data_IF_934064841804
#
_entry.id   IF_934064841804
#
_cell.length_a   1.000
_cell.length_b   1.000
_cell.length_c   1.000
_cell.angle_alpha   90.00
_cell.angle_beta   90.00
_cell.angle_gamma   90.00
#
_symmetry.space_group_name_H-M   'P 1'
#
loop_
_entity.id
_entity.type
_entity.pdbx_description
1 polymer ?
#
# COMPACT_ATOMS: atom_id res chain seq x y z
N UNK A 1 3.11 -41.37 36.92
CA UNK A 1 2.48 -40.12 37.62
C UNK A 1 2.82 -38.72 37.16
N UNK A 2 3.69 -38.52 36.29
CA UNK A 2 4.32 -37.30 35.43
C UNK A 2 3.63 -37.31 34.23
N UNK A 3 3.46 -38.32 33.40
CA UNK A 3 2.58 -38.97 32.31
C UNK A 3 0.94 -38.25 32.31
N UNK A 4 0.37 -38.08 33.03
CA UNK A 4 -1.10 -37.78 33.36
C UNK A 4 -1.09 -36.46 34.01
N UNK A 5 -0.45 -35.70 34.39
CA UNK A 5 -0.05 -34.18 34.46
C UNK A 5 0.17 -33.74 33.33
N UNK A 6 1.37 -33.91 32.47
CA UNK A 6 1.27 -33.73 30.83
C UNK A 6 -0.07 -33.94 29.54
N UNK A 7 -0.86 -35.07 30.17
CA UNK A 7 -2.00 -34.77 29.67
C UNK A 7 -3.01 -34.18 30.00
N UNK A 8 -3.38 -34.15 31.04
CA UNK A 8 -4.44 -33.18 32.29
C UNK A 8 -4.18 -31.72 31.46
N UNK A 9 -2.56 -30.77 31.48
CA UNK A 9 -2.32 -29.66 30.71
C UNK A 9 -2.51 -29.88 29.65
N UNK A 10 -2.42 -30.93 28.97
CA UNK A 10 -2.47 -30.64 27.47
C UNK A 10 -3.97 -30.71 27.22
N UNK A 11 -4.76 -31.11 27.65
CA UNK A 11 -5.84 -31.27 27.72
C UNK A 11 -6.75 -30.08 27.93
N UNK A 12 -6.45 -29.21 28.98
CA UNK A 12 -6.51 -27.74 29.57
C UNK A 12 -6.29 -26.43 28.50
N UNK A 13 -5.00 -26.69 27.69
CA UNK A 13 -4.28 -25.81 27.27
C UNK A 13 -5.61 -26.14 25.77
N UNK A 14 -6.09 -27.52 25.09
CA UNK A 14 -6.60 -27.93 23.75
C UNK A 14 -8.26 -27.82 24.00
N UNK A 15 -8.78 -27.86 25.18
CA UNK A 15 -10.26 -27.60 25.59
C UNK A 15 -10.89 -26.92 26.41
N UNK A 16 -9.84 -25.50 26.66
CA UNK A 16 -10.72 -24.59 27.60
C UNK A 16 -11.39 -23.55 27.28
N UNK A 17 -12.38 -24.29 26.22
CA UNK A 17 -13.47 -23.16 25.13
C UNK A 17 -14.51 -23.36 25.23
N UNK A 18 -14.79 -23.03 26.80
CA UNK A 18 -16.59 -22.40 27.13
C UNK A 18 -16.75 -21.40 28.67
N UNK A 19 -14.95 -21.14 29.14
CA UNK A 19 -14.76 -20.42 30.37
C UNK A 19 -14.03 -18.94 29.59
N UNK A 20 -13.81 -18.80 28.79
CA UNK A 20 -13.12 -17.83 28.54
C UNK A 20 -13.62 -16.85 27.65
N UNK A 21 -14.84 -17.75 26.94
CA UNK A 21 -15.94 -16.61 25.83
C UNK A 21 -17.30 -16.35 27.08
N UNK A 22 -17.38 -16.57 28.39
CA UNK A 22 -18.06 -16.00 29.31
C UNK A 22 -17.42 -14.79 30.06
N UNK A 23 -16.63 -14.66 29.54
CA UNK A 23 -15.90 -12.96 30.31
C UNK A 23 -14.64 -12.09 29.05
N UNK A 24 -14.87 -12.06 28.00
CA UNK A 24 -13.72 -11.80 26.54
C UNK A 24 -15.44 -11.93 25.53
N UNK A 25 -16.42 -10.91 25.15
CA UNK A 25 -16.60 -11.50 24.20
C UNK A 25 -15.81 -10.75 22.73
N UNK A 26 -14.85 -11.84 22.41
CA UNK A 26 -14.12 -11.43 21.07
C UNK A 26 -14.92 -12.53 20.35
N UNK A 27 -15.99 -11.83 19.21
CA UNK A 27 -16.71 -12.29 17.76
C UNK A 27 -15.57 -13.22 16.93
N UNK A 28 -14.98 -14.70 17.30
CA UNK A 28 -15.11 -15.18 16.16
C UNK A 28 -16.36 -16.18 15.97
N UNK A 29 -16.04 -15.60 15.02
CA UNK A 29 -17.85 -16.53 14.05
C UNK A 29 -17.28 -18.03 13.58
N UNK A 30 -18.19 -18.44 13.97
CA UNK A 30 -18.66 -19.92 13.76
C UNK A 30 -19.71 -20.46 14.22
N UNK A 31 -21.07 -20.16 13.75
CA UNK A 31 -22.54 -20.49 13.22
C UNK A 31 -23.33 -19.75 13.29
N UNK A 32 -24.38 -19.96 12.33
CA UNK A 32 -25.51 -19.48 11.32
C UNK A 32 -26.28 -18.95 12.81
N UNK A 33 -26.81 -17.95 12.49
CA UNK A 33 -28.05 -17.35 13.46
C UNK A 33 -28.28 -15.89 12.84
N UNK A 34 -29.07 -15.09 11.78
CA UNK A 34 -29.64 -13.89 12.25
C UNK A 34 -29.01 -12.87 11.44
N UNK A 35 -28.91 -12.15 10.26
CA UNK A 35 -28.51 -11.11 9.96
C UNK A 35 -28.51 -10.08 10.73
N UNK A 36 -27.17 -9.24 11.36
CA UNK A 36 -27.13 -7.88 11.60
C UNK A 36 -25.67 -8.04 11.65
N UNK A 37 -25.31 -6.93 10.24
CA UNK A 37 -24.27 -6.68 10.56
C UNK A 37 -23.80 -5.79 11.56
N UNK A 38 -23.17 -5.90 12.15
CA UNK A 38 -22.74 -5.03 12.91
C UNK A 38 -22.41 -4.10 12.31
N UNK A 39 -22.62 -3.00 12.76
CA UNK A 39 -21.82 -1.60 12.37
C UNK A 39 -21.10 -1.11 13.08
N UNK A 40 -19.82 -0.45 12.57
CA UNK A 40 -18.54 0.32 13.32
C UNK A 40 -19.47 1.06 14.35
N UNK A 41 -18.38 1.16 15.36
CA UNK A 41 -18.92 1.68 16.58
C UNK A 41 -18.57 3.35 16.07
N UNK A 42 -18.94 4.57 16.04
CA UNK A 42 -19.06 5.48 15.58
C UNK A 42 -18.33 6.44 17.12
N UNK A 43 -17.55 6.71 17.35
CA UNK A 43 -16.98 7.64 18.18
C UNK A 43 -17.08 9.35 17.37
N UNK A 44 -16.88 10.19 18.68
CA UNK A 44 -16.32 11.62 18.43
C UNK A 44 -15.10 11.88 17.68
N UNK A 45 -14.71 12.56 16.90
CA UNK A 45 -13.52 12.85 15.99
C UNK A 45 -12.44 12.42 17.34
N UNK A 46 -11.13 11.48 16.96
CA UNK A 46 -10.02 11.44 17.89
C UNK A 46 -8.90 12.80 17.92
N UNK A 47 -8.45 13.31 18.88
CA UNK A 47 -7.51 14.13 18.74
C UNK A 47 -6.46 13.90 17.95
N UNK A 48 -6.61 14.49 16.64
CA UNK A 48 -4.82 13.54 15.66
C UNK A 48 -4.24 14.42 15.72
N UNK A 49 -2.91 14.05 15.62
CA UNK A 49 -1.82 14.46 15.47
C UNK A 49 -1.61 15.52 14.26
N UNK A 50 -1.65 16.97 14.15
CA UNK A 50 -1.89 17.69 13.50
C UNK A 50 -0.35 18.10 12.60
N UNK A 51 0.50 17.73 13.46
CA UNK A 51 2.06 17.78 12.76
C UNK A 51 2.39 17.00 11.70
N UNK A 52 1.07 15.45 11.62
CA UNK A 52 1.54 14.49 10.73
C UNK A 52 0.66 14.74 9.57
N UNK A 53 -0.28 15.62 9.53
CA UNK A 53 -1.99 16.05 8.72
C UNK A 53 -1.22 16.73 6.94
N UNK A 54 -1.59 17.05 6.59
CA UNK A 54 -1.14 18.33 5.51
C UNK A 54 -2.59 18.85 5.74
N UNK A 55 -2.72 19.63 6.61
CA UNK A 55 -3.31 20.85 6.75
C UNK A 55 -2.63 22.22 6.17
N UNK A 56 -3.81 22.83 5.85
CA UNK A 56 -4.10 24.14 5.25
C UNK A 56 -4.24 25.30 6.33
N UNK A 57 -3.21 25.64 6.95
CA UNK A 57 -3.24 26.65 8.12
C UNK A 57 -4.13 28.04 7.86
N UNK A 58 -4.56 29.08 9.07
CA UNK A 58 -5.41 30.57 8.31
C UNK A 58 -4.07 31.09 7.77
N UNK A 59 -3.27 31.23 7.87
CA UNK A 59 -2.31 32.33 7.22
C UNK A 59 -2.09 31.66 6.20
N UNK A 60 -1.69 30.53 5.40
CA UNK A 60 -1.17 29.87 4.58
C UNK A 60 -1.67 30.82 2.95
N UNK A 61 -0.58 30.91 2.37
CA UNK A 61 -0.96 31.76 1.10
C UNK A 61 -1.60 30.77 -0.03
N UNK A 62 -2.58 31.41 -0.47
CA UNK A 62 -3.31 30.62 -1.90
C UNK A 62 -2.98 30.19 -2.25
N UNK A 63 -2.93 28.93 -2.82
CA UNK A 63 -2.58 27.73 -3.24
C UNK A 63 -3.22 28.05 -4.79
N UNK A 64 -1.42 28.17 -5.61
CA UNK A 64 -2.30 28.44 -7.45
C UNK A 64 -1.90 27.01 -7.71
N UNK A 65 -2.90 25.77 -8.13
CA UNK A 65 -2.14 24.61 -8.72
C UNK A 65 -2.25 24.65 -9.98
N UNK A 66 -1.33 24.07 -11.07
CA UNK A 66 -1.81 23.79 -12.13
C UNK A 66 -3.02 22.88 -11.93
N UNK A 67 -3.88 22.71 -13.44
CA UNK A 67 -5.03 21.90 -13.90
C UNK A 67 -4.05 20.31 -13.65
N UNK A 68 -5.54 19.54 -12.65
CA UNK A 68 -5.27 18.46 -13.14
C UNK A 68 -5.51 17.57 -14.55
N UNK A 69 -4.54 17.12 -14.68
CA UNK A 69 -4.01 16.38 -16.46
C UNK A 69 -3.96 14.72 -16.06
N UNK A 70 -4.39 14.15 -15.16
CA UNK A 70 -4.21 12.69 -15.14
C UNK A 70 -5.73 11.53 -15.73
N UNK A 71 -5.27 10.63 -16.17
CA UNK A 71 -6.34 9.72 -16.92
C UNK A 71 -6.48 8.64 -15.80
N UNK A 72 -7.96 7.88 -15.23
CA UNK A 72 -8.14 7.53 -14.36
C UNK A 72 -8.54 6.19 -15.17
N UNK A 73 -8.48 4.82 -14.38
CA UNK A 73 -9.08 3.25 -15.06
C UNK A 73 -9.36 2.83 -13.86
N UNK A 74 -10.78 2.35 -13.46
CA UNK A 74 -11.18 1.38 -12.23
C UNK A 74 -10.24 -0.29 -12.47
N UNK A 75 -9.63 -0.23 -11.50
CA UNK A 75 -8.98 -1.60 -11.85
C UNK A 75 -9.62 -2.78 -11.20
N UNK A 76 -10.40 -2.36 -9.69
CA UNK A 76 -11.43 -3.02 -9.34
C UNK A 76 -12.35 -1.82 -8.55
N UNK A 77 -14.01 -2.67 -8.48
CA UNK A 77 -14.59 -1.58 -7.56
C UNK A 77 -14.73 -1.96 -6.18
N UNK A 78 -14.54 -3.84 -5.63
CA UNK A 78 -14.62 -3.66 -4.13
C UNK A 78 -13.37 -5.03 -4.71
N UNK A 79 -12.29 -4.23 -3.78
CA UNK A 79 -12.24 -3.08 -3.39
C UNK A 79 -12.05 -1.85 -4.28
N UNK A 80 -12.45 -0.70 -3.91
CA UNK A 80 -12.12 0.35 -4.98
C UNK A 80 -10.42 0.26 -5.25
N UNK A 81 -9.77 -0.11 -6.05
CA UNK A 81 -9.07 0.01 -6.65
C UNK A 81 -8.92 0.86 -8.17
N UNK A 82 -8.07 2.06 -7.95
CA UNK A 82 -7.91 2.66 -9.37
C UNK A 82 -6.72 2.99 -9.75
N UNK A 83 -6.13 2.36 -10.89
CA UNK A 83 -4.80 3.11 -11.88
C UNK A 83 -4.76 4.18 -12.34
N UNK A 84 -4.19 5.34 -11.93
CA UNK A 84 -3.79 6.42 -12.09
C UNK A 84 -3.03 6.76 -13.12
N UNK A 85 -3.22 7.66 -14.92
CA UNK A 85 -2.02 7.62 -15.54
C UNK A 85 -1.68 9.06 -15.33
N UNK A 86 -0.08 9.33 -15.19
CA UNK A 86 0.54 10.89 -15.23
C UNK A 86 -0.21 11.49 -13.71
N UNK A 87 -0.13 10.84 -12.84
CA UNK A 87 -0.92 11.58 -11.20
C UNK A 87 0.33 13.04 -11.02
N UNK A 88 1.34 12.56 -11.47
CA UNK A 88 2.88 13.69 -11.14
C UNK A 88 3.15 14.36 -12.57
N UNK A 89 3.71 15.03 -12.50
CA UNK A 89 3.70 15.68 -13.83
C UNK A 89 5.40 15.51 -13.47
N UNK A 90 6.15 15.86 -14.84
CA UNK A 90 7.64 15.60 -14.76
C UNK A 90 8.12 16.21 -14.14
N UNK A 91 7.95 18.12 -13.89
CA UNK A 91 8.19 18.77 -12.81
C UNK A 91 8.14 18.48 -11.52
N UNK A 92 6.98 17.93 -11.27
CA UNK A 92 6.24 17.27 -9.77
C UNK A 92 7.78 16.51 -9.08
N UNK A 93 7.75 15.44 -10.00
CA UNK A 93 9.15 14.58 -9.48
C UNK A 93 10.22 14.61 -9.76
N UNK A 94 10.55 15.90 -10.44
CA UNK A 94 11.94 16.09 -9.92
C UNK A 94 12.32 17.23 -9.10
N UNK A 95 11.01 17.55 -8.68
CA UNK A 95 10.89 19.22 -7.23
C UNK A 95 11.10 17.67 -5.90
N UNK A 96 10.48 16.97 -6.31
CA UNK A 96 9.99 16.10 -5.00
C UNK A 96 11.73 15.14 -4.57
N UNK A 97 11.92 14.61 -5.90
CA UNK A 97 13.56 14.27 -5.82
C UNK A 97 14.59 15.38 -5.25
N UNK A 98 14.60 16.63 -5.68
CA UNK A 98 15.28 17.13 -5.35
C UNK A 98 15.20 17.44 -3.89
N UNK A 99 14.50 17.60 -3.48
CA UNK A 99 13.55 18.23 -2.04
C UNK A 99 13.79 17.32 -1.03
N UNK A 100 13.96 15.87 -1.10
CA UNK A 100 14.02 14.65 -0.67
C UNK A 100 15.30 14.25 -0.45
N UNK A 101 16.16 14.16 -1.62
CA UNK A 101 17.66 13.63 -1.33
C UNK A 101 18.76 13.95 -0.44
N UNK A 102 18.37 14.98 0.07
CA UNK A 102 19.56 15.68 1.02
C UNK A 102 18.86 15.48 2.14
N UNK A 103 17.40 14.82 2.48
CA UNK A 103 16.65 14.60 4.08
C UNK A 103 16.53 13.11 4.19
N UNK A 104 16.82 12.18 3.03
CA UNK A 104 16.30 10.48 3.31
C UNK A 104 17.16 9.96 4.45
N UNK A 105 16.47 9.19 5.29
CA UNK A 105 16.92 8.55 6.45
C UNK A 105 16.28 7.44 6.28
N UNK A 106 17.22 6.14 6.90
CA UNK A 106 17.11 4.35 7.13
C UNK A 106 15.42 4.79 7.61
N UNK A 107 14.13 4.21 6.81
CA UNK A 107 13.07 4.06 7.05
C UNK A 107 13.24 2.47 9.05
N UNK A 108 12.29 2.87 9.46
CA UNK A 108 11.82 2.33 10.79
C UNK A 108 10.47 2.11 10.55
N UNK A 109 10.11 0.42 11.32
CA UNK A 109 8.91 -0.10 11.65
C UNK A 109 8.23 0.30 13.02
N UNK A 110 6.88 0.54 12.92
CA UNK A 110 5.57 0.94 14.23
C UNK A 110 5.81 -0.40 15.09
N UNK A 111 5.56 -0.83 15.37
CA UNK A 111 4.48 -2.13 15.73
C UNK A 111 3.68 -1.41 17.07
N UNK A 112 2.71 -1.59 17.13
CA UNK A 112 1.64 -1.12 17.88
C UNK A 112 1.55 0.39 18.53
N UNK A 113 1.97 1.03 18.16
CA UNK A 113 2.26 2.33 18.07
C UNK A 113 3.38 3.53 19.58
N UNK A 114 4.33 2.40 19.87
CA UNK A 114 5.26 2.94 20.63
C UNK A 114 6.40 2.36 20.36
N UNK A 115 6.61 1.34 19.74
CA UNK A 115 8.36 1.06 19.38
C UNK A 115 8.77 1.07 18.37
N UNK A 116 9.41 1.88 17.75
CA UNK A 116 9.83 2.41 16.41
C UNK A 116 11.03 1.33 16.26
N UNK A 117 11.18 0.30 15.47
CA UNK A 117 12.79 -0.13 15.57
C UNK A 117 12.87 -0.10 13.85
N UNK A 118 14.33 -0.64 13.74
CA UNK A 118 14.88 -0.84 12.29
C UNK A 118 14.90 -2.73 12.28
N UNK A 119 14.16 -2.90 11.40
CA UNK A 119 14.58 -4.51 11.35
C UNK A 119 14.45 -4.57 9.05
N UNK A 120 15.80 -4.81 8.36
CA UNK A 120 16.14 -4.83 7.30
C UNK A 120 15.78 -5.75 6.56
N UNK A 121 14.88 -6.98 7.56
CA UNK A 121 14.10 -8.04 7.13
C UNK A 121 12.84 -8.28 6.73
N UNK A 122 11.92 -7.27 7.18
CA UNK A 122 10.63 -6.77 6.97
C UNK A 122 10.37 -5.39 5.86
N UNK A 123 11.93 -4.34 6.14
CA UNK A 123 11.52 -3.28 5.90
C UNK A 123 13.09 -2.50 5.26
N UNK A 124 13.57 -2.37 4.12
CA UNK A 124 15.23 -1.91 3.71
C UNK A 124 14.62 -0.92 2.95
N UNK A 125 14.40 0.05 3.22
CA UNK A 125 14.38 1.23 2.78
C UNK A 125 14.83 2.75 2.91
N UNK A 126 14.89 3.94 2.28
CA UNK A 126 14.83 5.47 2.90
C UNK A 126 13.74 6.22 3.45
N UNK A 127 13.32 6.88 3.78
CA UNK A 127 12.26 7.58 3.93
C UNK A 127 12.76 9.24 4.23
N UNK A 128 11.91 9.99 3.23
CA UNK A 128 11.64 11.37 3.16
C UNK A 128 10.97 11.91 3.82
N UNK A 129 10.70 13.05 4.91
CA UNK A 129 9.46 13.27 5.24
C UNK A 129 9.33 14.95 4.60
N UNK A 130 8.26 14.86 3.52
CA UNK A 130 8.73 16.32 2.75
C UNK A 130 8.42 17.46 3.43
N UNK A 131 9.02 18.73 2.99
CA UNK A 131 8.55 20.10 3.50
C UNK A 131 7.11 20.62 2.63
N UNK A 132 6.61 21.41 3.13
CA UNK A 132 5.56 21.59 2.38
C UNK A 132 5.18 22.65 1.81
N UNK A 133 6.02 23.02 1.13
CA UNK A 133 6.02 24.13 -0.03
C UNK A 133 4.81 23.76 -1.13
N UNK A 134 4.68 25.08 -1.92
CA UNK A 134 3.29 24.59 -2.79
C UNK A 134 3.59 23.69 -3.93
N UNK A 135 4.38 23.04 -4.39
CA UNK A 135 4.31 21.78 -5.21
C UNK A 135 3.71 20.51 -4.47
N UNK A 136 4.58 20.47 -3.15
CA UNK A 136 3.51 19.30 -2.09
C UNK A 136 2.28 19.75 -1.98
N UNK A 137 1.90 21.04 -1.43
CA UNK A 137 0.71 21.28 -1.34
C UNK A 137 -0.16 21.33 -2.49
N UNK A 138 0.06 21.49 -3.49
CA UNK A 138 -0.77 20.94 -4.89
C UNK A 138 -0.84 19.43 -5.00
N UNK A 139 -0.15 18.66 -5.05
CA UNK A 139 -0.14 17.11 -4.88
C UNK A 139 -0.97 16.76 -3.92
N UNK A 140 -0.91 17.17 -2.32
CA UNK A 140 -2.02 16.86 -1.47
C UNK A 140 -3.67 17.19 -1.64
N UNK A 141 -3.47 18.58 -2.61
CA UNK A 141 -4.66 19.04 -2.80
C UNK A 141 -5.46 18.03 -3.67
N UNK A 142 -4.81 18.04 -5.26
CA UNK A 142 -5.24 16.77 -5.99
C UNK A 142 -5.44 15.40 -5.36
N UNK A 143 -4.72 14.96 -4.21
CA UNK A 143 -4.91 14.09 -3.94
C UNK A 143 -6.40 13.50 -3.20
N UNK A 144 -6.73 14.62 -2.18
CA UNK A 144 -7.68 15.19 -1.66
C UNK A 144 -9.14 15.27 -2.92
N UNK A 145 -9.04 16.55 -4.26
CA UNK A 145 -9.71 16.17 -5.21
C UNK A 145 -10.34 15.16 -5.52
N UNK A 146 -9.55 13.81 -5.87
CA UNK A 146 -9.75 12.31 -6.31
C UNK A 146 -10.79 12.01 -5.40
N UNK A 147 -10.49 12.15 -4.19
CA UNK A 147 -11.21 11.30 -3.11
C UNK A 147 -12.67 12.22 -2.81
N UNK A 148 -13.21 13.48 -3.76
CA UNK A 148 -14.42 14.09 -3.20
C UNK A 148 -14.66 15.03 -2.41
N UNK A 149 -13.22 15.37 -1.69
CA UNK A 149 -12.91 16.32 -0.34
C UNK A 149 -14.14 16.14 0.68
N UNK A 150 -14.37 14.95 1.09
CA UNK A 150 -14.57 14.33 2.26
C UNK A 150 -14.01 15.24 3.91
N UNK A 151 -15.51 16.11 4.28
CA UNK A 151 -15.04 16.35 5.56
C UNK A 151 -14.15 15.75 6.61
N UNK A 152 -14.65 14.95 6.42
CA UNK A 152 -13.70 14.21 7.88
C UNK A 152 -12.81 13.19 7.16
N UNK A 153 -11.65 13.68 6.07
CA UNK A 153 -10.70 13.06 5.69
C UNK A 153 -9.22 14.15 5.29
N UNK A 154 -8.31 13.49 5.86
CA UNK A 154 -7.07 14.30 5.85
C UNK A 154 -5.76 13.34 5.34
N UNK A 155 -5.51 14.30 4.53
CA UNK A 155 -4.17 13.46 3.57
C UNK A 155 -3.10 13.79 4.72
N UNK A 156 -2.22 12.55 4.79
CA UNK A 156 -0.94 12.72 6.07
C UNK A 156 0.10 13.14 5.52
N UNK A 157 1.02 14.10 5.74
CA UNK A 157 2.03 14.77 5.58
C UNK A 157 2.80 13.42 4.46
N UNK A 158 3.09 14.36 3.62
CA UNK A 158 4.11 13.45 2.48
C UNK A 158 5.01 13.22 2.19
N UNK A 159 5.22 12.06 2.04
CA UNK A 159 6.48 10.88 2.36
C UNK A 159 7.01 10.38 1.05
N UNK A 160 8.50 10.75 0.39
CA UNK A 160 9.20 9.50 -0.73
C UNK A 160 9.65 8.22 0.02
N UNK A 161 10.37 7.00 -0.70
CA UNK A 161 10.60 6.52 0.09
C UNK A 161 11.20 5.78 -1.59
N UNK A 162 12.63 5.67 -1.39
CA UNK A 162 13.54 5.18 -1.85
C UNK A 162 13.95 3.57 -1.67
N UNK A 163 13.79 3.04 -2.52
CA UNK A 163 14.40 1.38 -2.80
C UNK A 163 15.16 1.55 -3.68
N UNK A 164 16.85 1.24 -3.45
CA UNK A 164 18.06 0.83 -4.17
C UNK A 164 18.19 -0.93 -4.24
N UNK A 165 18.69 -1.46 -4.97
CA UNK A 165 19.10 -2.96 -4.95
C UNK A 165 19.20 -3.37 -3.69
N UNK A 166 18.22 -4.45 -3.56
CA UNK A 166 17.67 -5.30 -2.53
C UNK A 166 16.57 -4.22 -1.00
N UNK A 167 16.46 -3.60 -1.51
CA UNK A 167 15.42 -2.67 -1.34
C UNK A 167 13.83 -3.48 -1.34
N UNK A 168 13.19 -3.36 -0.37
CA UNK A 168 12.12 -3.81 0.06
C UNK A 168 11.35 -3.84 0.91
N UNK A 169 9.78 -3.33 0.78
CA UNK A 169 8.93 -3.81 2.12
C UNK A 169 7.98 -4.76 1.89
N UNK A 170 7.99 -5.77 3.25
CA UNK A 170 7.57 -7.14 3.10
C UNK A 170 5.78 -7.07 3.29
N UNK A 171 4.89 -7.91 2.85
CA UNK A 171 3.42 -7.64 3.04
C UNK A 171 3.12 -6.95 4.47
N UNK A 172 2.01 -6.09 3.90
CA UNK A 172 1.47 -5.40 5.27
C UNK A 172 0.15 -4.49 5.05
N UNK A 173 -0.89 -4.50 6.14
CA UNK A 173 -2.23 -3.30 5.53
C UNK A 173 -1.40 -2.15 6.09
N UNK A 174 -1.78 -1.06 5.48
CA UNK A 174 -1.64 0.50 5.68
C UNK A 174 -2.46 0.97 6.83
N UNK A 175 -3.73 0.24 7.18
CA UNK A 175 -4.42 0.13 8.37
C UNK A 175 -4.02 -0.64 9.68
N UNK A 176 -4.49 -0.31 10.66
CA UNK A 176 -3.84 -0.92 11.97
C UNK A 176 -5.31 -1.54 12.71
N UNK A 177 -6.26 -0.43 12.70
CA UNK A 177 -7.51 -0.55 13.32
C UNK A 177 -8.45 0.28 13.03
N UNK A 178 -9.84 -0.50 13.08
CA UNK A 178 -10.95 0.37 13.26
C UNK A 178 -11.74 0.69 13.97
N UNK A 179 -10.90 1.17 15.32
CA UNK A 179 -11.47 1.35 16.67
C UNK A 179 -11.75 3.01 16.47
N UNK A 180 -13.17 2.70 16.72
CA UNK A 180 -14.10 4.31 17.11
C UNK A 180 -14.56 4.39 15.16
N UNK A 181 -14.61 3.78 14.44
CA UNK A 181 -14.44 4.42 13.10
C UNK A 181 -13.89 5.22 12.45
N UNK A 182 -12.65 5.15 12.70
CA UNK A 182 -11.32 6.59 12.53
C UNK A 182 -10.38 5.99 12.06
N UNK A 183 -9.14 6.22 11.25
CA UNK A 183 -8.29 5.03 10.55
C UNK A 183 -7.31 5.67 8.84
N UNK A 184 -6.68 5.28 8.38
CA UNK A 184 -6.08 5.64 7.05
C UNK A 184 -7.03 4.62 6.32
N UNK A 185 -7.93 5.65 5.90
CA UNK A 185 -9.47 5.02 5.09
C UNK A 185 -8.85 5.10 3.30
N UNK A 186 -7.83 5.01 3.17
CA UNK A 186 -7.72 5.04 1.61
C UNK A 186 -6.13 5.11 1.30
N UNK A 187 -5.20 4.91 0.68
CA UNK A 187 -3.89 4.50 0.50
C UNK A 187 -3.51 4.76 -1.30
N UNK A 188 -2.46 5.76 -1.44
CA UNK A 188 -2.15 5.97 -3.13
C UNK A 188 -0.55 5.64 -2.76
N UNK A 189 0.29 4.88 -3.88
CA UNK A 189 1.15 4.52 -4.27
C UNK A 189 1.50 5.46 -5.79
N UNK A 190 1.99 6.59 -5.53
CA UNK A 190 2.67 7.04 -6.60
C UNK A 190 4.64 7.36 -6.80
N UNK A 191 4.49 6.47 -8.45
CA UNK A 191 6.30 6.19 -8.40
C UNK A 191 6.74 7.58 -8.98
N UNK A 192 7.60 8.22 -8.30
CA UNK A 192 8.69 9.80 -8.52
C UNK A 192 9.26 9.16 -9.41
N UNK A 193 10.57 7.75 -9.33
CA UNK A 193 11.04 7.42 -9.98
C UNK A 193 11.71 5.62 -9.99
N UNK A 194 12.06 5.78 -11.14
CA UNK A 194 12.30 4.06 -11.61
C UNK A 194 13.18 4.20 -12.98
N UNK A 195 14.43 3.77 -12.66
CA UNK A 195 15.36 4.10 -13.67
C UNK A 195 16.41 2.97 -13.24
N UNK A 196 17.44 2.88 -14.29
CA UNK A 196 18.75 1.91 -14.39
C UNK A 196 19.52 3.03 -12.53
N UNK A 197 20.49 2.09 -12.33
CA UNK A 197 21.51 2.87 -11.48
C UNK A 197 22.45 4.26 -11.82
N UNK A 198 22.84 3.75 -13.44
CA UNK A 198 23.65 4.31 -13.75
C UNK A 198 22.91 5.97 -14.15
N UNK A 199 22.97 7.32 -13.51
CA UNK A 199 21.95 8.47 -13.30
C UNK A 199 22.99 9.29 -14.50
N UNK A 200 23.97 9.02 -15.48
CA UNK A 200 24.10 9.57 -16.37
C UNK A 200 23.62 8.85 -17.98
N UNK A 201 22.98 8.12 -17.64
CA UNK A 201 22.18 7.85 -18.92
C UNK A 201 20.60 8.45 -18.82
N UNK A 202 19.97 7.97 -17.89
CA UNK A 202 18.57 9.16 -17.70
C UNK A 202 18.40 9.94 -16.13
N UNK A 203 18.47 10.95 -16.34
CA UNK A 203 18.10 11.93 -14.99
C UNK A 203 17.28 11.41 -14.26
N UNK A 204 17.79 11.20 -12.81
CA UNK A 204 16.36 11.34 -11.69
C UNK A 204 14.79 11.96 -12.47
N UNK A 205 13.61 11.24 -11.97
CA UNK A 205 12.90 11.63 -12.65
C UNK A 205 12.12 12.22 -13.73
N UNK A 206 12.85 11.48 -15.07
CA UNK A 206 12.98 11.90 -16.02
C UNK A 206 12.55 10.93 -17.19
N UNK A 207 12.70 9.48 -16.31
CA UNK A 207 12.42 7.94 -17.32
C UNK A 207 10.97 7.58 -16.80
N UNK A 208 10.87 6.94 -17.96
CA UNK A 208 9.71 6.01 -18.00
C UNK A 208 9.59 4.80 -16.92
N UNK A 209 10.49 4.37 -16.54
CA UNK A 209 10.61 2.85 -15.52
C UNK A 209 11.73 2.16 -16.09
N UNK A 210 12.42 2.40 -17.22
CA UNK A 210 13.45 1.57 -18.15
C UNK A 210 14.62 1.27 -17.14
N UNK A 211 14.92 0.19 -17.63
CA UNK A 211 16.67 -0.08 -16.62
C UNK A 211 16.50 -0.60 -15.13
N UNK A 212 15.20 -0.11 -14.32
CA UNK A 212 14.69 -0.96 -13.10
C UNK A 212 14.19 -2.17 -13.35
N UNK A 213 14.93 -3.56 -12.40
CA UNK A 213 14.10 -4.46 -12.24
C UNK A 213 13.74 -5.29 -11.33
N UNK A 214 12.31 -5.50 -11.24
CA UNK A 214 11.77 -5.65 -10.08
C UNK A 214 11.59 -4.31 -9.34
N UNK A 215 10.63 -4.46 -7.75
CA UNK A 215 10.38 -3.23 -7.46
C UNK A 215 9.06 -2.90 -7.12
N UNK A 216 8.31 -4.03 -7.52
CA UNK A 216 6.82 -3.89 -8.31
C UNK A 216 5.76 -3.83 -6.75
N UNK A 217 4.91 -2.85 -7.07
CA UNK A 217 4.03 -3.52 -5.94
C UNK A 217 2.68 -4.03 -6.01
N UNK A 218 3.05 -5.05 -4.98
CA UNK A 218 2.18 -6.45 -5.20
C UNK A 218 1.39 -6.50 -4.23
N UNK A 219 0.25 -7.01 -4.70
CA UNK A 219 -1.81 -7.40 -3.99
C UNK A 219 -1.66 -8.83 -4.51
N UNK A 220 -1.32 -9.77 -3.48
CA UNK A 220 -1.11 -11.28 -3.73
C UNK A 220 -2.78 -11.64 -3.79
N UNK A 221 -3.34 -10.82 -3.17
CA UNK A 221 -5.37 -11.12 -3.04
C UNK A 221 -6.14 -10.43 -4.07
N UNK A 222 -5.44 -9.41 -4.69
CA UNK A 222 -6.43 -8.93 -5.98
C UNK A 222 -6.06 -9.53 -7.49
N UNK A 223 -7.00 -9.76 -7.85
CA UNK A 223 -7.15 -10.42 -9.22
C UNK A 223 -7.28 -9.65 -10.28
N UNK A 224 -6.16 -9.96 -11.93
CA UNK A 224 -6.30 -8.93 -12.50
C UNK A 224 -7.96 -8.87 -13.37
N UNK A 225 -8.33 -7.46 -13.71
CA UNK A 225 -9.92 -7.78 -14.16
C UNK A 225 -9.67 -8.65 -15.28
N UNK A 226 -10.69 -9.57 -15.74
CA UNK A 226 -10.72 -10.72 -17.09
C UNK A 226 -11.04 -10.08 -18.43
N UNK A 227 -10.59 -10.57 -19.39
CA UNK A 227 -11.08 -10.24 -20.82
C UNK A 227 -9.68 -9.09 -21.53
N UNK A 228 -9.03 -8.87 -20.73
CA UNK A 228 -8.23 -7.43 -20.75
C UNK A 228 -6.49 -7.72 -20.41
N UNK A 229 -6.00 -8.81 -19.81
CA UNK A 229 -4.89 -9.31 -19.45
C UNK A 229 -3.96 -8.01 -20.12
N UNK A 230 -3.72 -8.15 -21.63
CA UNK A 230 -2.92 -7.63 -22.34
C UNK A 230 -3.28 -6.23 -22.57
N UNK A 231 -4.08 -5.69 -22.08
CA UNK A 231 -4.49 -3.91 -21.75
C UNK A 231 -3.97 -3.73 -20.52
N UNK A 232 -4.21 -4.24 -19.48
CA UNK A 232 -3.00 -4.34 -18.09
C UNK A 232 -2.22 -4.63 -18.40
N UNK A 233 -1.46 -5.83 -18.66
CA UNK A 233 0.14 -5.69 -18.76
C UNK A 233 1.17 -4.18 -19.13
N UNK A 234 0.32 -3.30 -19.59
CA UNK A 234 1.28 -2.48 -19.42
C UNK A 234 1.64 -1.86 -18.42
N UNK A 235 0.70 -1.68 -16.99
CA UNK A 235 0.98 -1.40 -15.88
C UNK A 235 0.60 -2.34 -14.89
N UNK A 236 0.86 -3.71 -14.46
CA UNK A 236 0.56 -4.81 -14.15
C UNK A 236 1.64 -5.71 -14.96
N UNK A 237 2.77 -6.33 -13.92
CA UNK A 237 3.10 -7.54 -14.27
C UNK A 237 2.15 -8.83 -15.05
N UNK A 238 2.75 -9.03 -16.29
CA UNK A 238 1.77 -10.10 -16.45
C UNK A 238 2.61 -11.34 -17.32
N UNK A 239 2.84 -11.94 -16.68
CA UNK A 239 3.83 -13.44 -16.41
C UNK A 239 3.58 -14.81 -15.49
N UNK A 240 3.28 -15.76 -15.74
CA UNK A 240 3.64 -16.74 -15.05
C UNK A 240 5.25 -16.91 -14.71
N UNK A 241 5.55 -17.17 -13.35
CA UNK A 241 6.67 -17.54 -12.74
C UNK A 241 7.71 -18.09 -13.82
N UNK A 242 7.79 -18.15 -15.50
CA UNK A 242 8.68 -18.71 -15.64
C UNK A 242 9.15 -17.79 -17.08
N UNK A 243 10.18 -16.67 -16.90
CA UNK A 243 10.76 -16.01 -17.44
C UNK A 243 12.20 -15.45 -17.70
N UNK A 244 12.93 -17.01 -17.59
CA UNK A 244 14.18 -17.76 -17.06
C UNK A 244 14.45 -17.90 -19.10
N UNK A 245 14.52 -17.21 -20.12
CA UNK A 245 15.52 -17.47 -21.23
C UNK A 245 16.70 -18.64 -21.08
N UNK A 246 16.32 -19.93 -21.27
CA UNK A 246 17.05 -20.63 -22.17
C UNK A 246 16.39 -21.77 -22.94
N UNK A 247 16.60 -21.29 -24.32
CA UNK A 247 16.54 -22.73 -25.30
C UNK A 247 17.46 -23.22 -25.02
N UNK A 248 17.12 -24.81 -25.53
CA UNK A 248 17.90 -25.89 -25.29
C UNK A 248 17.69 -26.74 -24.15
N UNK A 249 17.13 -27.70 -24.37
CA UNK A 249 17.32 -28.76 -24.99
C UNK A 249 16.56 -30.00 -24.40
N UNK A 250 15.61 -30.92 -25.44
CA UNK A 250 15.11 -31.38 -25.18
C UNK A 250 14.51 -32.88 -23.64
N UNK A 251 13.69 -32.92 -23.22
CA UNK A 251 13.73 -33.93 -22.46
C UNK A 251 11.51 -34.50 -22.23
N UNK A 252 11.24 -35.55 -22.55
CA UNK A 252 9.98 -35.31 -22.42
C UNK A 252 9.45 -35.83 -21.55
N UNK A 253 10.20 -34.89 -19.97
CA UNK A 253 9.52 -35.19 -18.82
C UNK A 253 7.62 -34.58 -18.34
N UNK A 254 6.73 -35.02 -18.43
CA UNK A 254 5.22 -34.77 -17.73
C UNK A 254 5.72 -34.37 -16.92
N UNK A 255 5.91 -32.86 -16.55
CA UNK A 255 5.16 -31.94 -15.39
C UNK A 255 3.97 -32.33 -14.91
N UNK A 256 3.64 -33.09 -14.00
CA UNK A 256 1.94 -33.20 -13.41
C UNK A 256 2.70 -32.11 -12.24
N UNK A 257 1.78 -30.65 -12.43
CA UNK A 257 1.62 -29.98 -11.79
C UNK A 257 1.03 -29.12 -11.84
N UNK A 258 -0.63 -28.40 -11.39
CA UNK A 258 -1.64 -27.98 -11.92
C UNK A 258 -1.05 -26.13 -12.12
N UNK A 259 -1.67 -25.93 -13.66
CA UNK A 259 -1.58 -24.29 -13.85
C UNK A 259 -2.08 -23.78 -12.77
N UNK A 260 -1.60 -23.55 -11.29
CA UNK A 260 -2.06 -22.54 -10.67
C UNK A 260 -2.02 -21.06 -11.43
N UNK A 261 -2.43 -20.31 -11.69
CA UNK A 261 -2.89 -19.12 -12.42
C UNK A 261 -2.60 -18.64 -11.15
N UNK A 262 -1.35 -17.66 -11.37
CA UNK A 262 -0.89 -17.22 -10.90
C UNK A 262 -1.75 -16.05 -9.83
N UNK A 263 -2.07 -16.27 -8.67
CA UNK A 263 -2.86 -15.45 -7.79
C UNK A 263 -1.86 -14.14 -7.24
N UNK A 264 -2.58 -13.26 -7.77
CA UNK A 264 -2.23 -11.85 -7.19
C UNK A 264 -2.11 -11.12 -8.38
N UNK A 265 -1.85 -9.64 -8.10
CA UNK A 265 -1.25 -8.56 -8.97
C UNK A 265 -0.09 -7.66 -8.63
N UNK A 266 0.72 -7.46 -9.66
CA UNK A 266 1.55 -6.49 -8.97
C UNK A 266 2.06 -5.26 -10.14
N UNK A 267 2.12 -4.37 -9.40
CA UNK A 267 1.81 -3.20 -10.58
C UNK A 267 3.29 -2.87 -10.83
N UNK A 268 3.21 -2.51 -11.72
CA UNK A 268 4.50 -1.43 -12.27
C UNK A 268 5.38 -0.51 -11.53
N UNK A 269 6.49 -0.02 -11.66
CA UNK A 269 7.18 0.92 -11.21
C UNK A 269 6.60 2.15 -12.37
N UNK A 270 5.84 2.61 -12.69
CA UNK A 270 5.71 3.71 -14.26
C UNK A 270 6.12 5.13 -13.31
N UNK A 271 6.76 5.95 -13.75
CA UNK A 271 7.10 7.19 -13.37
C UNK A 271 6.06 7.91 -13.77
N UNK A 272 5.16 8.72 -12.45
CA UNK A 272 4.82 9.63 -12.98
C UNK A 272 3.13 8.95 -12.77
N UNK A 273 2.87 7.37 -12.80
CA UNK A 273 1.21 6.86 -12.21
C UNK A 273 1.41 6.11 -10.94
N UNK A 274 0.18 6.34 -10.47
CA UNK A 274 -0.64 5.71 -9.12
C UNK A 274 -0.88 4.87 -9.24
N UNK A 275 -0.98 4.04 -7.69
CA UNK A 275 -2.30 3.37 -8.16
C UNK A 275 -3.11 3.57 -6.36
N UNK A 276 -4.25 3.64 -6.42
CA UNK A 276 -4.76 4.18 -5.32
C UNK A 276 -6.05 3.25 -4.48
N UNK A 277 -6.12 2.84 -3.65
CA UNK A 277 -7.13 2.00 -3.11
C UNK A 277 -7.76 2.50 -2.15
N UNK A 278 -9.16 1.63 -1.75
CA UNK A 278 -9.66 2.04 -0.57
C UNK A 278 -9.73 0.76 0.42
N UNK A 279 -9.31 0.76 2.06
CA UNK A 279 -8.70 0.11 2.72
C UNK A 279 -9.80 -0.49 4.05
N UNK A 280 -11.18 0.30 3.18
CA UNK A 280 -12.55 -0.57 4.68
C UNK A 280 -13.63 -0.55 3.40
N UNK A 281 -14.16 -1.21 3.55
CA UNK A 281 -15.71 -2.15 2.81
C UNK A 281 -16.78 -0.49 3.49
N UNK A 282 -17.14 -0.31 2.45
CA UNK A 282 -18.25 0.99 1.85
C UNK A 282 -19.72 0.54 2.94
N UNK A 283 -19.64 -0.33 3.18
CA UNK A 283 -21.13 -1.17 3.68
C UNK A 283 -21.54 -0.76 5.33
N UNK A 284 -20.61 0.08 5.58
CA UNK A 284 -20.83 0.61 7.17
C UNK A 284 -20.59 -0.82 8.30
N UNK A 285 -19.53 -1.63 7.76
CA UNK A 285 -18.76 -2.69 8.74
C UNK A 285 -17.69 -2.58 9.55
N UNK A 286 -16.80 -1.01 8.38
CA UNK A 286 -15.84 -0.88 9.26
C UNK A 286 -14.51 -2.21 8.93
N UNK A 287 -15.07 -3.41 7.79
CA UNK A 287 -14.65 -4.13 7.96
C UNK A 287 -13.04 -3.91 7.13
N UNK A 288 -11.77 -4.27 7.22
CA UNK A 288 -10.79 -3.64 6.33
C UNK A 288 -10.80 -4.97 5.22
N UNK A 289 -10.64 -4.47 3.84
CA UNK A 289 -10.61 -5.49 2.67
C UNK A 289 -9.26 -6.21 2.70
N UNK A 290 -9.27 -7.45 3.01
CA UNK A 290 -7.87 -8.36 3.02
C UNK A 290 -7.41 -8.36 1.56
N UNK A 291 -7.98 -7.79 0.43
CA UNK A 291 -7.59 -7.88 -0.56
C UNK A 291 -6.51 -6.68 -0.76
N UNK A 292 -6.26 -5.60 -0.18
CA UNK A 292 -5.37 -4.60 0.50
C UNK A 292 -3.76 -4.82 0.93
N UNK A 293 -4.05 -6.11 1.38
CA UNK A 293 -2.73 -6.43 1.69
C UNK A 293 -1.42 -6.35 0.79
N UNK A 294 -0.42 -5.71 1.05
CA UNK A 294 0.48 -5.64 -0.20
C UNK A 294 1.65 -5.41 0.34
N UNK A 295 3.12 -5.27 -0.73
CA UNK A 295 4.10 -5.16 -0.55
C UNK A 295 4.82 -4.59 -1.71
N UNK A 296 6.08 -3.82 -1.18
CA UNK A 296 7.02 -3.15 -2.07
C UNK A 296 7.85 -4.26 -2.50
N UNK A 297 7.76 -4.74 -3.48
CA UNK A 297 8.30 -6.00 -4.16
C UNK A 297 10.64 -5.81 -3.78
N UNK A 298 11.09 -6.55 -3.63
CA UNK A 298 12.31 -6.25 -3.85
C UNK A 298 12.96 -5.63 -5.25
N UNK A 299 13.69 -4.58 -5.08
CA UNK A 299 14.90 -4.11 -6.44
C UNK A 299 15.65 -4.96 -6.95
N UNK A 300 15.72 -5.58 -8.10
CA UNK A 300 16.70 -6.61 -8.36
C UNK A 300 17.85 -5.64 -8.86
N UNK A 301 17.37 -4.61 -9.54
CA UNK A 301 18.38 -3.49 -10.53
C UNK A 301 17.53 -2.38 -10.46
N UNK A 302 18.59 -1.11 -10.32
CA UNK A 302 18.26 -0.16 -9.94
C UNK A 302 17.55 1.03 -9.25
N UNK A 303 17.03 2.25 -9.17
CA UNK A 303 16.09 2.45 -8.06
C UNK A 303 14.58 2.86 -8.07
N UNK A 304 14.14 2.60 -7.55
CA UNK A 304 13.08 3.30 -7.49
C UNK A 304 12.10 3.70 -6.20
N UNK A 305 11.83 5.38 -6.69
CA UNK A 305 11.51 6.34 -5.70
C UNK A 305 9.83 6.07 -5.72
N UNK A 306 8.94 6.03 -4.73
CA UNK A 306 7.73 5.91 -4.72
C UNK A 306 7.15 7.19 -3.53
N UNK A 307 6.01 7.49 -3.79
CA UNK A 307 5.68 8.74 -3.19
C UNK A 307 3.94 8.34 -2.59
N UNK A 308 4.25 7.76 -1.07
CA UNK A 308 2.88 6.99 -0.09
C UNK A 308 2.27 8.37 0.20
N UNK A 309 1.25 8.44 -0.15
CA UNK A 309 -0.65 9.43 0.05
C UNK A 309 -1.39 8.26 1.21
N UNK A 310 -1.30 8.48 2.19
CA UNK A 310 -2.19 7.94 3.04
C UNK A 310 -3.31 9.22 3.57
N UNK A 311 -4.54 8.75 3.60
CA UNK A 311 -6.10 9.42 3.60
C UNK A 311 -6.35 8.40 4.89
N UNK A 312 -6.11 9.64 6.03
CA UNK A 312 -6.61 9.11 7.55
C UNK A 312 -8.28 10.01 8.05
N UNK A 313 -9.01 9.25 7.82
CA UNK A 313 -10.31 9.56 8.15
C UNK A 313 -11.44 8.94 8.75
N UNK A 314 -12.67 9.31 8.39
CA UNK A 314 -14.18 8.42 9.35
C UNK A 314 -14.03 7.27 7.63
N UNK A 315 -14.16 5.90 9.07
CA UNK A 315 -14.52 4.79 8.42
C UNK A 315 -15.79 4.84 8.11
N UNK A 316 -16.37 4.96 6.92
CA UNK A 316 -17.68 5.02 6.59
C UNK A 316 -18.69 3.71 6.38
#
# INVERSE_FOLDING_TARGET
MISYVIALVAFLIFFSDPLVDFFSPSSTSGGRSGTSRSRVARTPRPQMNESLLAIEHPNATALSCPPDDYSVRIFSKEPLVLYIEGFLSMEERKHLLEISNPIFEPSTITHNGANTHRDTSIRSSDVALLPRDDTVRCIEARARALQGWREDLWIERLRTQRYVEGGHYSYHFDWTANRGGWGRVSSMMAWVDARDEDENEVPPGTGNGDGLVGGGTEFPLLEVPGLKKEVWCRFVECGGRDGGDQASDGGDEKKMGGDEEAKGTTFKPVPGNAVYWENFRADGSGAGYDETWHAGLPVIKGVKVGLNIWSTGRIE
#
